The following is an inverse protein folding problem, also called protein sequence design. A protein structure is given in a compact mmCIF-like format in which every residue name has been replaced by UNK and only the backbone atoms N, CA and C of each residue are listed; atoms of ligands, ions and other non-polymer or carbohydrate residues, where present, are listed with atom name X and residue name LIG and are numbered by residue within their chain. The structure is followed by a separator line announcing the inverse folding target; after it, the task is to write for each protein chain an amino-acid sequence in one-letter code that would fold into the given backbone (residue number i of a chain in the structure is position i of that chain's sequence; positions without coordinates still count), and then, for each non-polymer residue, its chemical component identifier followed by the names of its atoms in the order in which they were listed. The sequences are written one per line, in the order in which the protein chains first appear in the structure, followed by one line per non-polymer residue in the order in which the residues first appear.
data_IF_457298501378
#
_entry.id   IF_457298501378
#
_cell.length_a   1.000
_cell.length_b   1.000
_cell.length_c   1.000
_cell.angle_alpha   90.00
_cell.angle_beta   90.00
_cell.angle_gamma   90.00
#
_symmetry.space_group_name_H-M   'P 1'
#
loop_
_entity.id
_entity.type
_entity.pdbx_description
1 polymer ?
#
# COMPACT_ATOMS: atom_id res chain seq x y z
N UNK A 1 30.84 8.39 -20.23
CA UNK A 1 29.77 8.73 -20.31
C UNK A 1 28.97 8.86 -19.24
N UNK A 2 29.64 9.97 -17.66
CA UNK A 2 29.06 10.06 -16.51
C UNK A 2 27.67 10.37 -16.33
N UNK A 3 26.96 9.40 -15.72
CA UNK A 3 25.11 9.70 -15.44
C UNK A 3 25.58 10.60 -13.90
N UNK A 4 25.33 11.63 -13.92
CA UNK A 4 25.39 12.41 -12.15
C UNK A 4 24.03 12.06 -11.68
N UNK A 5 24.20 11.18 -10.77
CA UNK A 5 23.46 10.88 -9.38
C UNK A 5 23.03 12.68 -9.14
N UNK A 6 21.54 13.12 -9.03
CA UNK A 6 21.70 14.13 -8.18
C UNK A 6 20.84 13.73 -6.60
N UNK A 7 21.87 14.13 -6.08
CA UNK A 7 21.11 14.17 -4.68
C UNK A 7 20.01 14.45 -4.84
N UNK A 8 19.15 13.86 -4.11
CA UNK A 8 17.76 13.91 -3.38
C UNK A 8 18.01 14.99 -2.45
N UNK A 9 17.69 16.41 -2.30
CA UNK A 9 17.84 17.40 -0.89
C UNK A 9 16.68 17.63 -0.48
N UNK A 10 16.35 16.31 0.26
CA UNK A 10 15.41 16.50 1.74
C UNK A 10 15.58 17.18 2.41
N UNK A 11 15.47 18.91 2.36
CA UNK A 11 16.32 19.62 3.48
C UNK A 11 15.18 20.75 3.20
N UNK A 12 13.83 20.52 2.67
CA UNK A 12 13.08 21.31 2.27
C UNK A 12 11.73 20.94 3.19
N UNK A 13 11.82 19.68 3.93
CA UNK A 13 10.46 18.66 4.04
C UNK A 13 10.20 18.88 5.64
N UNK A 14 10.86 19.26 6.51
CA UNK A 14 10.67 19.56 8.05
C UNK A 14 9.99 20.34 8.41
N UNK A 15 9.78 21.78 7.53
CA UNK A 15 8.95 23.19 7.88
C UNK A 15 7.78 22.98 7.89
N UNK A 16 7.25 22.04 6.88
CA UNK A 16 5.63 21.87 7.10
C UNK A 16 5.05 20.77 7.41
N UNK A 17 5.21 20.21 8.47
CA UNK A 17 4.78 19.37 9.70
C UNK A 17 4.46 19.76 10.97
N UNK A 18 3.11 19.97 11.70
CA UNK A 18 2.51 20.03 12.72
C UNK A 18 3.02 19.05 13.37
N UNK A 19 3.85 20.00 14.72
CA UNK A 19 4.67 19.01 15.33
C UNK A 19 3.92 18.06 16.45
N UNK A 20 2.19 18.33 16.29
CA UNK A 20 1.40 17.78 16.74
C UNK A 20 0.67 16.43 15.89
N UNK A 21 0.53 16.83 14.91
CA UNK A 21 0.20 15.82 13.72
C UNK A 21 1.36 14.59 13.62
N UNK A 22 2.49 14.63 14.02
CA UNK A 22 3.82 13.72 13.47
C UNK A 22 3.55 13.25 15.27
N UNK A 23 3.23 13.89 16.11
CA UNK A 23 3.41 13.06 17.41
C UNK A 23 2.01 12.15 17.68
N UNK A 24 1.11 12.49 16.77
CA UNK A 24 -0.32 11.46 16.74
C UNK A 24 0.13 10.31 15.65
N UNK A 25 0.88 10.56 14.58
CA UNK A 25 1.57 9.55 13.68
C UNK A 25 2.05 8.46 14.47
N UNK A 26 3.30 8.87 14.94
CA UNK A 26 3.93 8.16 16.02
C UNK A 26 3.33 7.36 17.36
N UNK A 27 2.28 7.96 17.52
CA UNK A 27 1.90 6.96 18.59
C UNK A 27 0.78 5.81 18.21
N UNK A 28 0.21 6.43 16.90
CA UNK A 28 -0.75 5.44 16.01
C UNK A 28 0.11 4.41 15.53
N UNK A 29 1.59 4.76 15.05
CA UNK A 29 2.63 3.60 14.88
C UNK A 29 2.67 2.68 15.82
N UNK A 30 2.70 2.95 17.47
CA UNK A 30 2.84 1.92 18.22
C UNK A 30 1.52 1.34 19.03
N UNK A 31 0.76 1.77 18.43
CA UNK A 31 -0.72 1.26 18.53
C UNK A 31 -1.25 0.26 17.33
N UNK A 32 -0.34 0.61 16.11
CA UNK A 32 -1.15 0.29 14.99
C UNK A 32 -0.87 -1.57 15.07
N UNK A 33 -2.05 -2.08 14.53
CA UNK A 33 -1.66 -3.39 14.19
C UNK A 33 -2.50 -4.02 12.74
N UNK A 34 -2.21 -4.74 12.04
CA UNK A 34 -2.75 -4.97 10.99
C UNK A 34 -4.01 -5.46 10.82
N UNK A 35 -4.57 -6.18 12.16
CA UNK A 35 -5.58 -6.40 11.73
C UNK A 35 -7.02 -5.10 12.05
N UNK A 36 -6.48 -4.07 12.67
CA UNK A 36 -7.64 -3.01 12.97
C UNK A 36 -7.63 -2.37 11.34
N UNK A 37 -6.53 -2.71 10.64
CA UNK A 37 -7.31 -2.15 9.27
C UNK A 37 -8.02 -2.56 8.56
N UNK A 38 -9.37 -2.10 7.96
CA UNK A 38 -10.66 -2.81 7.57
C UNK A 38 -10.44 -3.81 6.54
N UNK A 39 -10.99 -5.00 6.44
CA UNK A 39 -10.79 -6.07 5.28
C UNK A 39 -11.10 -5.38 4.25
N UNK A 40 -11.73 -4.09 3.58
CA UNK A 40 -11.96 -3.88 2.38
C UNK A 40 -13.45 -4.51 1.62
N UNK A 41 -13.28 -4.39 0.44
CA UNK A 41 -14.75 -4.93 -0.09
C UNK A 41 -13.95 -5.36 -1.18
N UNK A 42 -14.18 -7.29 -1.06
CA UNK A 42 -12.94 -8.28 -1.90
C UNK A 42 -13.96 -8.81 -2.99
N UNK A 43 -13.76 -7.98 -4.30
CA UNK A 43 -14.14 -9.16 -5.56
C UNK A 43 -13.05 -9.88 -6.57
N UNK A 44 -13.82 -11.19 -6.65
CA UNK A 44 -12.79 -12.39 -7.24
C UNK A 44 -13.21 -12.36 -9.06
N UNK A 45 -12.13 -12.44 -9.43
CA UNK A 45 -12.75 -12.71 -10.89
C UNK A 45 -12.07 -13.77 -11.61
N UNK A 46 -11.82 -13.92 -12.93
CA UNK A 46 -11.36 -15.22 -13.49
C UNK A 46 -9.52 -14.62 -13.80
N UNK A 47 -8.82 -15.28 -13.75
CA UNK A 47 -7.41 -14.85 -14.13
C UNK A 47 -7.08 -15.15 -15.38
N UNK A 48 -7.46 -13.76 -16.58
CA UNK A 48 -6.88 -14.17 -17.68
C UNK A 48 -5.68 -14.15 -17.89
N UNK A 49 -5.30 -15.78 -17.83
CA UNK A 49 -3.93 -16.18 -18.52
C UNK A 49 -4.43 -15.92 -20.38
N UNK A 50 -3.40 -16.05 -21.30
CA UNK A 50 -3.19 -15.76 -22.62
C UNK A 50 -3.25 -17.10 -22.85
N UNK A 51 -4.05 -17.81 -23.61
CA UNK A 51 -4.29 -19.33 -24.64
C UNK A 51 -5.39 -19.51 -24.25
N UNK A 52 -6.04 -20.12 -25.46
CA UNK A 52 -7.85 -20.84 -25.14
C UNK A 52 -7.29 -22.66 -25.18
N UNK A 53 -7.44 -22.49 -23.99
CA UNK A 53 -7.70 -24.34 -23.15
C UNK A 53 -8.44 -24.32 -21.97
N UNK A 54 -9.40 -25.32 -22.52
CA UNK A 54 -10.67 -25.39 -21.56
C UNK A 54 -10.00 -26.09 -20.78
N UNK A 55 -9.61 -25.28 -19.30
CA UNK A 55 -9.37 -25.90 -18.22
C UNK A 55 -9.85 -25.06 -17.08
N UNK A 56 -10.40 -26.09 -16.27
CA UNK A 56 -11.64 -25.13 -14.81
C UNK A 56 -10.71 -24.02 -13.97
N UNK A 57 -11.00 -22.99 -15.16
CA UNK A 57 -10.53 -21.21 -14.63
C UNK A 57 -11.15 -21.23 -13.26
N UNK A 58 -9.82 -21.35 -12.04
CA UNK A 58 -10.72 -20.73 -11.03
C UNK A 58 -10.18 -19.30 -10.99
N UNK A 59 -11.46 -18.96 -10.50
CA UNK A 59 -11.61 -17.81 -10.15
C UNK A 59 -10.68 -17.42 -8.76
N UNK A 60 -9.36 -17.24 -9.42
CA UNK A 60 -8.39 -17.41 -8.15
C UNK A 60 -8.31 -15.62 -7.86
N UNK A 61 -8.43 -14.43 -8.58
CA UNK A 61 -7.87 -13.26 -8.93
C UNK A 61 -8.82 -12.78 -7.64
N UNK A 62 -8.10 -12.40 -6.80
CA UNK A 62 -8.84 -11.31 -5.73
C UNK A 62 -8.82 -9.71 -6.04
N UNK A 63 -9.32 -9.16 -6.25
CA UNK A 63 -9.30 -7.44 -6.49
C UNK A 63 -10.11 -6.97 -5.03
N UNK A 64 -9.24 -6.30 -4.34
CA UNK A 64 -9.62 -5.76 -3.15
C UNK A 64 -9.34 -4.61 -2.84
N UNK A 65 -10.66 -3.68 -2.57
CA UNK A 65 -10.44 -2.03 -2.83
C UNK A 65 -11.30 -1.80 -1.09
N UNK A 66 -10.48 -0.56 -0.95
CA UNK A 66 -10.72 0.19 0.70
C UNK A 66 -10.85 1.39 0.30
N UNK A 67 -12.14 1.95 0.79
CA UNK A 67 -12.09 3.43 0.13
C UNK A 67 -11.52 4.50 1.22
N UNK A 68 -11.06 5.40 0.67
CA UNK A 68 -10.34 6.65 1.57
C UNK A 68 -10.74 6.51 2.84
N UNK A 69 -12.33 6.72 2.85
CA UNK A 69 -13.13 7.28 3.87
C UNK A 69 -13.34 5.63 5.24
N UNK A 70 -12.91 4.77 4.67
CA UNK A 70 -12.87 3.46 5.36
C UNK A 70 -11.88 3.84 6.52
N UNK A 71 -10.26 3.78 5.48
CA UNK A 71 -9.12 4.03 5.87
C UNK A 71 -8.93 4.93 6.49
N UNK A 72 -9.67 6.28 6.64
CA UNK A 72 -9.32 7.13 7.46
C UNK A 72 -9.98 7.45 9.15
N UNK A 73 -10.50 6.34 9.23
CA UNK A 73 -10.99 6.09 10.20
C UNK A 73 -9.95 5.22 11.22
N UNK A 74 -8.84 4.94 11.08
CA UNK A 74 -7.78 3.96 11.50
C UNK A 74 -6.57 4.81 11.15
N UNK A 75 -6.73 5.70 10.62
CA UNK A 75 -5.09 6.82 9.97
C UNK A 75 -5.00 7.88 10.89
N UNK A 76 -3.61 8.38 11.05
CA UNK A 76 -3.26 9.49 11.13
C UNK A 76 -3.56 10.54 9.82
N UNK A 77 -3.60 11.84 10.17
CA UNK A 77 -3.73 12.82 9.48
C UNK A 77 -3.16 12.54 8.39
N UNK A 78 -1.31 12.66 8.53
CA UNK A 78 -0.09 12.65 7.93
C UNK A 78 -0.58 11.40 6.72
N UNK A 79 -0.93 10.43 7.35
CA UNK A 79 -1.00 9.09 6.40
C UNK A 79 -2.44 8.95 5.69
N UNK A 80 -3.54 9.74 5.74
CA UNK A 80 -4.55 10.13 5.22
C UNK A 80 -4.26 11.13 4.15
N UNK A 81 -3.73 11.81 4.07
CA UNK A 81 -3.30 12.86 3.06
C UNK A 81 -2.28 12.57 1.94
N UNK A 82 -1.94 11.45 2.54
CA UNK A 82 -0.88 10.70 1.75
C UNK A 82 -1.17 9.46 1.00
N UNK A 83 -2.48 9.13 1.49
CA UNK A 83 -3.10 8.10 0.88
C UNK A 83 -3.28 8.29 -0.90
N UNK A 84 -3.82 9.14 -1.31
CA UNK A 84 -4.32 9.38 -2.51
C UNK A 84 -2.63 9.59 -3.12
N UNK A 85 -1.50 9.71 -3.00
CA UNK A 85 -0.37 9.85 -3.35
C UNK A 85 0.28 8.08 -3.85
N UNK A 86 -0.66 6.89 -3.12
CA UNK A 86 0.04 6.22 -3.31
C UNK A 86 -0.13 5.56 -4.73
N UNK A 87 0.46 4.55 -5.27
CA UNK A 87 0.39 4.03 -6.60
C UNK A 87 -0.91 3.20 -6.88
N UNK A 88 -1.33 2.52 -5.71
CA UNK A 88 -2.54 1.88 -5.71
C UNK A 88 -3.93 3.20 -5.29
N UNK A 89 -3.65 4.28 -6.15
CA UNK A 89 -5.31 4.87 -5.48
C UNK A 89 -5.42 4.84 -6.72
N UNK A 90 -7.36 4.65 -6.76
CA UNK A 90 -8.12 4.67 -7.87
C UNK A 90 -8.91 6.58 -7.63
N UNK A 91 -8.58 7.34 -8.51
CA UNK A 91 -9.43 8.70 -8.41
C UNK A 91 -10.75 8.54 -8.27
N UNK A 92 -11.10 7.73 -9.34
CA UNK A 92 -12.49 7.33 -9.82
C UNK A 92 -13.77 7.20 -8.54
N UNK A 93 -13.27 5.83 -8.06
CA UNK A 93 -13.50 5.82 -6.72
C UNK A 93 -13.43 6.25 -5.13
N UNK A 94 -12.61 7.10 -5.07
CA UNK A 94 -11.82 7.57 -4.02
C UNK A 94 -11.16 6.63 -3.25
N UNK A 95 -10.50 5.70 -4.02
CA UNK A 95 -10.55 4.29 -3.19
C UNK A 95 -8.72 3.08 -3.11
N UNK A 96 -8.42 2.86 -2.44
CA UNK A 96 -6.98 2.16 -2.48
C UNK A 96 -7.52 0.73 -3.22
N UNK A 97 -7.00 0.63 -4.42
CA UNK A 97 -7.18 -1.02 -5.10
C UNK A 97 -6.13 -1.87 -5.43
N UNK A 98 -6.07 -2.90 -4.91
CA UNK A 98 -4.94 -3.84 -4.80
C UNK A 98 -5.47 -5.26 -5.70
N UNK A 99 -4.86 -5.61 -6.12
CA UNK A 99 -5.13 -7.06 -7.09
C UNK A 99 -3.66 -8.23 -6.63
N UNK A 100 -4.45 -9.15 -6.65
CA UNK A 100 -3.67 -10.18 -6.43
C UNK A 100 -3.85 -11.79 -7.03
N UNK A 101 -2.94 -12.23 -7.80
CA UNK A 101 -3.46 -13.23 -8.26
C UNK A 101 -1.97 -14.84 -8.60
N UNK A 102 -1.07 -14.25 -7.33
CA UNK A 102 -0.12 -15.25 -7.28
C UNK A 102 -0.32 -16.55 -6.59
N UNK A 103 -1.70 -16.70 -5.63
CA UNK A 103 -1.77 -17.95 -5.21
C UNK A 103 -2.69 -18.99 -6.07
N UNK A 104 -2.73 -19.88 -6.22
CA UNK A 104 -4.39 -20.66 -5.91
C UNK A 104 -5.45 -21.19 -5.21
N UNK A 105 -5.55 -20.11 -4.60
CA UNK A 105 -6.71 -19.94 -3.34
C UNK A 105 -6.96 -18.57 -3.45
N UNK A 106 -8.49 -18.34 -3.29
CA UNK A 106 -9.10 -17.04 -3.62
C UNK A 106 -8.79 -16.45 -1.65
N UNK A 107 -8.93 -16.86 -1.07
CA UNK A 107 -8.02 -16.70 0.78
C UNK A 107 -6.94 -15.93 0.70
N UNK A 108 -5.73 -16.61 -0.31
CA UNK A 108 -4.75 -16.67 -0.21
C UNK A 108 -4.40 -15.07 -1.24
N UNK A 109 -4.99 -15.21 -2.03
CA UNK A 109 -4.85 -13.99 -2.70
C UNK A 109 -5.47 -12.32 -1.77
N UNK A 110 -6.49 -12.89 -1.33
CA UNK A 110 -6.91 -11.79 0.11
C UNK A 110 -5.85 -11.34 0.62
N UNK A 111 -5.58 -12.41 1.18
CA UNK A 111 -4.50 -12.09 2.34
C UNK A 111 -3.42 -11.40 1.58
N UNK A 112 -2.94 -11.82 0.35
CA UNK A 112 -1.65 -10.93 0.07
C UNK A 112 -1.92 -9.42 -0.15
N UNK A 113 -3.42 -9.56 -0.82
CA UNK A 113 -3.81 -8.28 -0.99
C UNK A 113 -3.50 -7.31 0.55
N UNK A 114 -4.10 -7.73 1.46
CA UNK A 114 -4.35 -6.98 3.05
C UNK A 114 -2.60 -6.74 2.80
N UNK A 115 -1.77 -7.83 3.11
CA UNK A 115 -0.22 -7.50 3.67
C UNK A 115 0.23 -6.53 2.46
N UNK A 116 -0.29 -6.49 1.77
CA UNK A 116 0.34 -5.18 0.23
C UNK A 116 -0.27 -3.78 0.55
N UNK A 117 -1.30 -4.01 1.50
CA UNK A 117 -2.00 -2.50 1.43
C UNK A 117 -1.31 -1.86 3.21
N UNK A 118 -1.17 -2.75 4.25
CA UNK A 118 -0.45 -2.62 5.25
C UNK A 118 1.36 -2.08 4.85
N UNK A 119 1.88 -2.78 3.69
CA UNK A 119 2.82 -2.06 3.39
C UNK A 119 3.13 -0.97 2.69
N UNK A 120 2.05 -0.69 1.71
CA UNK A 120 1.79 0.67 1.43
C UNK A 120 1.64 1.75 2.14
N UNK A 121 0.79 1.40 3.52
CA UNK A 121 0.50 2.50 4.50
C UNK A 121 1.80 2.99 5.23
N UNK A 122 2.52 1.29 5.31
CA UNK A 122 3.61 1.81 6.23
C UNK A 122 5.07 2.52 4.98
N UNK A 123 5.08 2.38 4.26
CA UNK A 123 5.92 2.94 3.38
C UNK A 123 5.41 4.65 3.35
N UNK A 124 4.35 4.76 3.17
CA UNK A 124 3.84 6.15 3.29
C UNK A 124 4.31 6.92 4.86
N UNK A 125 4.13 6.53 5.54
CA UNK A 125 4.38 6.78 6.90
C UNK A 125 5.16 6.95 6.85
N UNK A 126 6.68 6.60 6.66
CA UNK A 126 8.32 6.08 6.78
C UNK A 126 8.32 7.20 6.08
N UNK A 127 7.77 7.68 4.74
CA UNK A 127 8.03 8.79 3.82
C UNK A 127 7.60 10.31 4.31
N UNK A 128 6.30 10.39 5.17
CA UNK A 128 6.05 11.36 5.96
C UNK A 128 6.27 11.75 7.15
N UNK A 129 6.53 10.61 7.61
CA UNK A 129 7.49 11.00 9.40
C UNK A 129 8.62 10.74 9.08
N UNK A 130 9.67 12.16 9.19
CA UNK A 130 10.85 11.88 9.02
C UNK A 130 11.43 11.71 10.61
N UNK A 131 12.34 10.75 10.69
CA UNK A 131 12.98 9.52 12.04
C UNK A 131 12.76 8.47 11.95
N UNK A 132 12.36 7.84 11.63
CA UNK A 132 12.31 6.15 10.92
C UNK A 132 13.54 5.91 10.14
N UNK A 133 14.60 6.07 9.85
CA UNK A 133 15.91 5.49 8.57
C UNK A 133 14.95 4.40 8.07
N UNK A 134 15.52 4.29 6.93
CA UNK A 134 16.22 3.45 5.87
C UNK A 134 15.45 2.07 5.93
N UNK A 135 15.58 1.85 4.11
CA UNK A 135 16.28 0.46 3.16
C UNK A 135 15.47 -0.73 3.43
N UNK A 136 14.23 -0.76 2.98
CA UNK A 136 13.67 -1.80 3.05
C UNK A 136 12.64 -2.62 1.83
N UNK A 137 12.97 -2.08 0.78
CA UNK A 137 12.23 -1.99 -0.71
C UNK A 137 13.24 -2.48 -1.76
N UNK A 138 14.41 -2.88 -1.12
CA UNK A 138 15.48 -2.90 -2.36
C UNK A 138 15.67 -4.76 -2.11
N UNK A 139 14.80 -5.69 -2.17
CA UNK A 139 14.92 -7.07 -2.18
C UNK A 139 13.86 -7.89 -2.47
N UNK A 140 12.87 -7.41 -3.85
CA UNK A 140 11.97 -8.56 -4.40
C UNK A 140 12.01 -8.63 -5.98
N UNK A 141 13.51 -8.09 -6.15
CA UNK A 141 13.11 -8.22 -8.09
C UNK A 141 14.57 -8.37 -8.49
N UNK A 142 15.19 -9.18 -7.87
CA UNK A 142 16.25 -9.77 -8.33
C UNK A 142 16.65 -11.20 -8.01
N UNK A 143 15.97 -12.14 -9.00
CA UNK A 143 15.85 -13.29 -9.00
C UNK A 143 15.61 -13.63 -10.48
N UNK A 144 16.60 -13.38 -11.47
CA UNK A 144 16.40 -13.88 -13.00
C UNK A 144 18.08 -14.03 -13.42
#
# INVERSE_FOLDING_TARGET
MWIRARPFQNKAYERDFDPNELAEARKWRDSFDESSLPKGQTSYSRSSGPGGQHVNKTESKATTFWTVGELSSGLPSLVRSALRSSKYYTRGSDSITIQAQTQRSRTGNTDDNRQKLVEEILAIYKERVPGVTSNEKIRKHEAL
#
